data_IF_867658592424
#
_entry.id   IF_867658592424
#
_cell.length_a   1.000
_cell.length_b   1.000
_cell.length_c   1.000
_cell.angle_alpha   90.00
_cell.angle_beta   90.00
_cell.angle_gamma   90.00
#
_symmetry.space_group_name_H-M   'P 1'
#
loop_
_entity.id
_entity.type
_entity.pdbx_description
1 polymer ?
#
# COMPACT_ATOMS: atom_id res chain seq x y z
N UNK A 1 -16.71 1.46 6.46
CA UNK A 1 -15.89 -0.05 5.29
C UNK A 1 -15.08 -0.19 6.67
N UNK A 2 -14.87 -1.44 6.95
CA UNK A 2 -13.36 -1.87 7.44
C UNK A 2 -12.47 -1.79 6.94
N UNK A 3 -11.37 -0.86 7.15
CA UNK A 3 -10.09 -0.66 6.82
C UNK A 3 -9.63 -1.99 6.41
N UNK A 4 -8.92 -2.78 5.42
CA UNK A 4 -8.46 -4.17 5.52
C UNK A 4 -6.71 -3.79 6.01
N UNK A 5 -6.46 -2.41 5.93
CA UNK A 5 -4.68 -2.29 6.68
C UNK A 5 -5.28 -1.46 7.55
N UNK A 6 -4.78 -2.14 9.16
CA UNK A 6 -4.59 -1.16 10.06
C UNK A 6 -3.88 -0.10 9.62
N UNK A 7 -2.53 -0.48 9.90
CA UNK A 7 -1.39 0.15 9.97
C UNK A 7 -0.36 0.06 8.54
N UNK A 8 0.03 1.31 7.93
CA UNK A 8 0.91 0.71 7.20
C UNK A 8 1.89 2.28 7.45
N UNK A 9 3.49 1.91 7.31
CA UNK A 9 4.33 2.91 7.64
C UNK A 9 5.63 2.35 6.95
N UNK A 10 6.46 3.47 7.09
CA UNK A 10 8.09 3.10 6.84
C UNK A 10 9.00 3.10 7.84
N UNK A 11 9.56 1.69 8.23
CA UNK A 11 10.68 1.95 9.14
C UNK A 11 11.91 1.89 8.23
N UNK A 12 13.16 2.06 9.41
CA UNK A 12 14.33 2.32 9.25
C UNK A 12 14.66 1.07 10.02
N UNK A 13 15.75 0.24 9.73
CA UNK A 13 16.55 -0.73 10.02
C UNK A 13 17.44 -0.33 10.64
N UNK A 14 17.59 0.01 12.56
CA UNK A 14 18.75 0.62 13.43
C UNK A 14 19.53 -0.71 13.54
N UNK A 15 19.34 -1.26 14.27
CA UNK A 15 20.39 -2.83 14.17
C UNK A 15 19.64 -3.71 13.89
N UNK A 16 20.62 -5.19 13.97
CA UNK A 16 20.38 -6.38 13.52
C UNK A 16 20.93 -7.31 14.68
N UNK A 17 20.30 -7.86 15.35
CA UNK A 17 20.81 -9.16 16.61
C UNK A 17 21.44 -8.30 17.69
N UNK A 18 20.66 -7.33 18.11
CA UNK A 18 20.83 -6.58 19.66
C UNK A 18 22.03 -7.91 20.81
N UNK A 19 21.70 -9.21 20.75
CA UNK A 19 22.05 -9.86 21.63
C UNK A 19 22.49 -10.89 21.25
N UNK A 20 23.15 -10.49 19.74
CA UNK A 20 23.87 -11.93 18.92
C UNK A 20 23.56 -12.58 18.31
N UNK A 21 23.82 -13.19 17.55
CA UNK A 21 23.38 -14.43 16.64
C UNK A 21 23.29 -15.78 17.42
N UNK A 22 21.85 -15.92 17.74
CA UNK A 22 21.40 -17.10 18.62
C UNK A 22 21.03 -18.05 17.49
N UNK A 23 20.32 -17.27 16.38
CA UNK A 23 20.22 -18.96 15.52
C UNK A 23 20.83 -18.30 13.72
N UNK A 24 20.58 -19.40 13.03
CA UNK A 24 21.37 -19.00 11.85
C UNK A 24 20.51 -18.60 11.10
N UNK A 25 19.22 -18.69 10.29
CA UNK A 25 18.38 -18.15 9.85
C UNK A 25 17.20 -17.42 10.46
N UNK A 26 17.03 -17.03 11.63
CA UNK A 26 16.11 -16.01 11.93
C UNK A 26 17.06 -14.95 12.67
N UNK A 27 16.87 -13.54 12.63
CA UNK A 27 17.31 -12.03 13.18
C UNK A 27 16.38 -11.69 13.70
N UNK A 28 16.55 -11.15 15.11
CA UNK A 28 16.15 -9.94 15.48
C UNK A 28 16.40 -8.97 14.99
N UNK A 29 15.73 -7.77 13.99
CA UNK A 29 15.82 -6.86 13.46
C UNK A 29 15.11 -5.33 14.89
N UNK A 30 15.47 -4.13 15.19
CA UNK A 30 15.28 -3.35 15.64
C UNK A 30 14.90 -1.75 14.72
N UNK A 31 14.09 -1.82 14.29
CA UNK A 31 13.48 -0.94 13.49
C UNK A 31 12.96 0.13 14.30
N UNK A 32 13.18 2.03 13.48
CA UNK A 32 12.11 3.02 14.00
C UNK A 32 11.62 3.40 12.44
N UNK A 33 10.09 3.70 13.10
CA UNK A 33 9.44 4.73 12.01
C UNK A 33 9.81 6.06 12.21
N UNK A 34 9.73 6.38 10.11
CA UNK A 34 10.16 7.57 9.99
C UNK A 34 9.39 8.47 10.08
N UNK A 35 7.49 8.33 9.94
CA UNK A 35 6.68 9.00 10.28
C UNK A 35 5.78 9.30 12.19
N UNK A 36 6.13 7.91 12.35
CA UNK A 36 5.28 8.01 13.88
C UNK A 36 5.77 7.76 15.32
N UNK A 37 6.93 8.03 14.87
CA UNK A 37 8.12 7.93 16.25
C UNK A 37 8.05 6.20 16.52
N UNK A 38 7.70 5.35 16.12
CA UNK A 38 6.98 4.11 16.41
C UNK A 38 8.37 3.42 16.51
N UNK A 39 8.68 2.46 17.78
CA UNK A 39 10.27 1.51 18.00
C UNK A 39 9.33 0.04 17.28
N UNK A 40 9.97 -0.79 16.71
CA UNK A 40 9.61 -2.32 16.44
C UNK A 40 10.71 -3.12 16.09
N UNK A 41 10.36 -4.12 16.86
CA UNK A 41 11.43 -5.13 17.05
C UNK A 41 10.76 -6.36 16.37
N UNK A 42 11.49 -6.94 15.50
CA UNK A 42 10.79 -8.15 14.09
C UNK A 42 11.77 -9.18 14.46
N UNK A 43 11.51 -10.53 14.67
CA UNK A 43 12.16 -11.65 14.04
C UNK A 43 11.84 -11.83 12.77
N UNK A 44 12.55 -11.92 11.92
CA UNK A 44 12.97 -12.21 10.47
C UNK A 44 13.56 -13.32 10.34
N UNK A 45 13.07 -14.37 8.99
CA UNK A 45 13.50 -15.31 8.77
C UNK A 45 14.58 -15.02 7.26
N UNK A 46 16.24 -14.72 7.70
CA UNK A 46 17.55 -14.30 6.92
C UNK A 46 17.28 -14.59 5.74
N UNK A 47 16.97 -15.92 5.83
CA UNK A 47 17.55 -17.19 4.26
C UNK A 47 16.24 -16.41 3.29
N UNK A 48 14.53 -16.36 3.50
CA UNK A 48 13.96 -16.08 2.55
C UNK A 48 14.27 -14.77 2.02
N UNK A 49 14.46 -13.64 3.44
CA UNK A 49 14.17 -12.21 2.70
C UNK A 49 15.36 -11.63 3.75
N UNK A 50 16.29 -11.33 3.16
CA UNK A 50 18.02 -10.84 3.84
C UNK A 50 18.05 -9.45 4.05
N UNK A 51 17.46 -9.13 5.26
CA UNK A 51 17.57 -7.49 5.84
C UNK A 51 18.55 -7.08 6.85
N UNK A 52 19.28 -5.79 5.70
CA UNK A 52 20.58 -5.37 6.11
C UNK A 52 20.23 -4.06 7.26
N UNK A 53 21.37 -3.58 7.88
CA UNK A 53 21.11 -2.96 8.92
C UNK A 53 21.24 -1.37 7.97
N UNK A 54 20.34 -0.11 7.97
CA UNK A 54 19.83 1.33 7.10
C UNK A 54 18.88 0.88 6.03
N UNK A 55 18.69 -0.53 6.29
CA UNK A 55 17.64 -0.81 4.58
C UNK A 55 16.21 0.16 5.56
N UNK A 56 15.32 0.75 4.45
CA UNK A 56 14.22 1.21 4.58
C UNK A 56 13.23 0.12 4.42
N UNK A 57 12.47 -0.61 5.25
CA UNK A 57 11.18 -1.32 5.11
C UNK A 57 9.61 -0.45 5.18
N UNK A 58 9.00 -0.97 3.91
CA UNK A 58 7.80 -0.64 4.36
C UNK A 58 7.16 -1.37 4.85
N UNK A 59 6.43 -1.47 5.80
CA UNK A 59 5.46 -2.63 6.92
C UNK A 59 4.16 -2.32 6.89
N UNK A 60 3.06 -2.99 6.35
CA UNK A 60 1.83 -3.14 6.53
C UNK A 60 0.94 -3.93 7.29
N UNK A 61 1.08 -3.68 8.13
CA UNK A 61 -0.33 -4.84 8.93
C UNK A 61 -2.18 -4.91 8.76
N UNK A 62 -2.50 -5.65 8.50
CA UNK A 62 -3.67 -5.74 7.67
C UNK A 62 -4.42 -7.27 8.35
N UNK A 63 -5.74 -6.66 8.42
CA UNK A 63 -6.56 -7.41 8.98
C UNK A 63 -6.90 -9.09 8.25
N UNK A 64 -7.12 -8.97 6.73
CA UNK A 64 -7.62 -9.28 5.77
C UNK A 64 -6.99 -9.02 4.57
N UNK A 65 -6.26 -9.74 3.99
CA UNK A 65 -5.84 -9.97 2.31
C UNK A 65 -6.56 -9.99 1.32
N UNK A 66 -7.65 -10.01 1.28
CA UNK A 66 -9.04 -9.55 0.45
C UNK A 66 -9.07 -8.14 -0.07
N UNK A 67 -9.35 -7.60 -0.97
CA UNK A 67 -9.15 -6.53 -1.28
C UNK A 67 -10.52 -5.85 -1.15
N UNK A 68 -11.40 -6.76 -1.10
CA UNK A 68 -12.71 -6.36 -0.81
C UNK A 68 -13.39 -6.36 0.49
N UNK A 69 -12.24 -6.84 1.43
CA UNK A 69 -12.37 -6.09 2.76
C UNK A 69 -13.40 -7.29 4.03
N UNK A 70 -13.50 -8.40 3.33
CA UNK A 70 -14.00 -9.57 3.55
C UNK A 70 -13.19 -10.12 4.92
N UNK A 71 -13.33 -10.39 6.48
CA UNK A 71 -12.82 -11.14 7.11
C UNK A 71 -12.17 -12.23 6.43
N UNK A 72 -11.02 -12.54 6.84
CA UNK A 72 -9.86 -13.53 6.37
C UNK A 72 -10.47 -14.70 7.22
N UNK A 73 -10.97 -16.15 6.57
CA UNK A 73 -11.38 -17.14 7.14
C UNK A 73 -9.92 -17.73 7.69
N UNK A 74 -9.74 -18.29 9.59
CA UNK A 74 -8.79 -19.18 9.85
C UNK A 74 -7.95 -20.01 8.97
N UNK A 75 -8.88 -20.67 8.16
CA UNK A 75 -7.94 -21.51 7.23
C UNK A 75 -7.30 -20.59 5.97
N UNK A 76 -6.41 -20.72 5.13
CA UNK A 76 -5.37 -20.56 4.34
C UNK A 76 -6.35 -21.34 3.07
N UNK A 77 -6.72 -19.95 2.09
CA UNK A 77 -7.38 -20.36 0.95
C UNK A 77 -6.43 -20.27 -0.03
N UNK A 78 -6.34 -21.88 -0.66
CA UNK A 78 -5.65 -22.09 -1.76
C UNK A 78 -5.91 -21.21 -3.12
N UNK A 79 -6.76 -21.04 -3.18
CA UNK A 79 -7.58 -20.11 -4.25
C UNK A 79 -6.67 -18.72 -4.30
N UNK A 80 -5.76 -18.40 -3.29
CA UNK A 80 -4.70 -17.07 -3.20
C UNK A 80 -3.65 -17.54 -4.41
N UNK A 81 -2.86 -18.82 -4.34
CA UNK A 81 -2.44 -19.47 -5.32
C UNK A 81 -3.00 -19.86 -6.77
N UNK A 82 -4.49 -19.65 -6.80
CA UNK A 82 -5.21 -19.50 -8.16
C UNK A 82 -5.01 -18.29 -9.14
N UNK A 83 -4.49 -17.31 -8.68
CA UNK A 83 -4.55 -16.01 -9.50
C UNK A 83 -5.43 -15.08 -9.34
N UNK A 84 -5.88 -14.82 -7.95
CA UNK A 84 -7.27 -13.91 -7.73
C UNK A 84 -6.16 -12.80 -7.15
N UNK A 85 -6.45 -11.61 -7.09
CA UNK A 85 -5.29 -10.49 -7.27
C UNK A 85 -5.78 -10.02 -5.75
N UNK A 86 -4.99 -10.13 -4.75
CA UNK A 86 -4.93 -9.71 -3.05
C UNK A 86 -3.97 -8.59 -2.91
N UNK A 87 -3.98 -8.32 -1.54
CA UNK A 87 -2.81 -7.25 -1.08
C UNK A 87 -1.59 -7.54 -1.01
N UNK A 88 -1.51 -9.31 -1.12
CA UNK A 88 -0.05 -10.01 -1.38
C UNK A 88 0.67 -9.80 -2.27
N UNK A 89 0.17 -9.41 -3.50
CA UNK A 89 1.19 -9.38 -4.71
C UNK A 89 1.87 -7.92 -4.76
N UNK A 90 1.55 -7.24 -3.41
CA UNK A 90 2.28 -5.63 -3.87
C UNK A 90 3.36 -5.71 -2.81
N UNK A 91 3.44 -6.65 -2.14
CA UNK A 91 4.69 -7.36 -0.73
C UNK A 91 5.44 -8.23 -1.17
N UNK A 92 6.37 -8.27 -0.51
CA UNK A 92 7.57 -9.21 -1.14
C UNK A 92 7.82 -10.35 0.15
N UNK A 93 7.90 -10.02 1.02
CA UNK A 93 7.53 -11.18 2.44
C UNK A 93 6.16 -10.61 2.98
N UNK A 94 5.34 -11.67 3.74
CA UNK A 94 4.15 -12.28 4.27
C UNK A 94 4.45 -13.07 5.60
N UNK A 95 3.84 -12.69 6.69
CA UNK A 95 3.43 -13.34 7.67
C UNK A 95 2.07 -13.09 8.16
N UNK A 96 1.56 -14.86 8.51
CA UNK A 96 0.38 -14.43 9.48
C UNK A 96 0.64 -14.98 10.26
N UNK A 97 -0.18 -14.29 12.18
CA UNK A 97 -0.14 -14.20 13.17
C UNK A 97 -1.20 -13.87 13.94
N UNK A 98 -1.08 -13.56 15.23
CA UNK A 98 -2.10 -13.81 16.05
C UNK A 98 -1.81 -12.72 17.54
N UNK A 99 -2.61 -11.27 17.47
CA UNK A 99 -1.85 -10.76 18.70
C UNK A 99 -2.05 -11.61 20.39
N UNK A 100 -1.47 -11.42 20.38
CA UNK A 100 -1.74 -12.12 22.17
C UNK A 100 -1.32 -11.65 23.47
N UNK A 101 -0.92 -10.06 23.62
CA UNK A 101 -0.81 -9.33 24.52
C UNK A 101 -0.65 -7.93 24.32
N UNK A 102 -1.41 -7.18 24.93
CA UNK A 102 -1.18 -5.76 24.85
C UNK A 102 -1.03 -5.05 25.85
N UNK A 103 -0.14 -4.24 26.27
CA UNK A 103 0.01 -3.37 27.31
C UNK A 103 -0.01 -2.09 27.00
N UNK A 104 -1.03 -1.48 27.55
CA UNK A 104 -1.05 0.08 27.47
C UNK A 104 -0.32 0.73 28.79
N UNK A 105 0.91 1.28 28.81
CA UNK A 105 1.44 2.21 29.38
C UNK A 105 1.44 3.62 29.57
N UNK A 106 0.04 4.21 29.53
CA UNK A 106 -0.75 5.31 29.63
C UNK A 106 -0.78 5.32 31.30
N UNK A 107 -0.85 4.27 32.46
CA UNK A 107 -0.56 4.11 33.93
C UNK A 107 0.49 4.99 34.38
N UNK A 108 1.85 4.64 33.32
CA UNK A 108 2.87 5.56 33.62
C UNK A 108 3.43 6.52 33.66
N UNK A 109 2.13 7.44 33.23
CA UNK A 109 2.63 9.03 32.32
C UNK A 109 3.67 8.75 31.12
N UNK A 110 3.33 7.76 30.36
CA UNK A 110 4.10 7.98 29.34
C UNK A 110 2.75 7.34 28.23
N UNK A 111 2.90 8.25 27.18
CA UNK A 111 1.84 8.54 26.03
C UNK A 111 1.93 7.22 25.30
N UNK A 112 2.58 5.98 25.52
CA UNK A 112 3.12 4.88 24.48
C UNK A 112 2.35 3.35 24.79
N UNK A 113 1.86 2.64 24.04
CA UNK A 113 1.25 1.20 23.70
C UNK A 113 2.21 0.27 23.22
N UNK A 114 2.39 -1.25 24.02
CA UNK A 114 3.56 -1.54 23.13
C UNK A 114 2.25 -2.98 22.64
N UNK A 115 2.10 -3.55 21.69
CA UNK A 115 1.67 -3.95 21.02
C UNK A 115 2.48 -5.89 20.77
N UNK A 116 2.37 -7.03 21.18
CA UNK A 116 3.25 -8.12 20.84
C UNK A 116 2.53 -9.20 19.98
N UNK A 117 2.66 -9.40 19.23
CA UNK A 117 2.13 -10.21 18.13
C UNK A 117 3.35 -11.40 18.34
N UNK A 118 2.29 -12.65 17.56
CA UNK A 118 2.89 -13.90 17.18
C UNK A 118 3.09 -14.49 16.12
N UNK A 119 4.00 -15.04 15.20
CA UNK A 119 3.45 -15.32 14.07
C UNK A 119 4.28 -16.92 14.13
N UNK A 120 3.48 -17.91 14.85
CA UNK A 120 4.10 -19.06 14.37
C UNK A 120 5.13 -19.54 15.26
N UNK A 121 5.78 -18.61 16.53
CA UNK A 121 6.90 -18.49 16.80
C UNK A 121 8.02 -17.28 16.75
N UNK A 122 7.84 -17.03 15.27
CA UNK A 122 9.15 -15.54 15.61
C UNK A 122 7.87 -14.30 16.27
N UNK A 123 8.43 -13.61 16.74
CA UNK A 123 7.71 -12.66 17.83
C UNK A 123 7.83 -11.26 17.02
N UNK A 124 6.86 -10.34 17.48
CA UNK A 124 7.29 -9.18 17.13
C UNK A 124 6.39 -7.87 18.14
N UNK A 125 7.28 -7.00 18.74
CA UNK A 125 6.78 -6.02 19.38
C UNK A 125 6.73 -4.41 18.63
N UNK A 126 5.54 -3.95 19.21
CA UNK A 126 5.31 -2.77 18.36
C UNK A 126 4.97 -1.62 19.65
N UNK A 127 5.94 -0.53 19.52
CA UNK A 127 5.59 0.44 20.84
C UNK A 127 5.54 1.84 19.92
N UNK A 128 4.23 1.99 20.37
CA UNK A 128 4.03 3.44 19.78
C UNK A 128 2.72 4.31 20.50
N UNK A 129 2.21 5.04 19.87
CA UNK A 129 0.64 6.08 20.03
C UNK A 129 -0.08 5.08 20.06
N UNK A 130 -0.97 4.92 21.52
CA UNK A 130 -2.25 3.93 21.57
C UNK A 130 -3.38 4.30 20.65
N UNK A 131 -3.14 5.74 20.03
CA UNK A 131 -4.55 5.95 19.52
C UNK A 131 -4.37 5.48 17.31
N UNK A 132 -3.22 4.82 17.37
CA UNK A 132 -3.26 3.93 16.06
C UNK A 132 -3.15 2.55 16.55
N UNK A 133 -2.75 2.34 17.60
CA UNK A 133 -2.76 0.77 17.92
C UNK A 133 -4.55 0.44 18.50
N UNK A 134 -5.03 1.40 18.48
CA UNK A 134 -6.33 1.02 18.97
C UNK A 134 -7.18 0.05 18.21
N UNK A 135 -6.71 -0.31 16.94
CA UNK A 135 -7.50 -0.93 15.94
C UNK A 135 -7.18 -2.58 16.23
N UNK A 136 -5.65 -2.87 16.52
CA UNK A 136 -5.34 -4.14 17.04
C UNK A 136 -5.97 -4.96 18.66
N UNK A 137 -7.23 -5.81 18.16
CA UNK A 137 -7.52 -6.33 19.62
C UNK A 137 -6.86 -7.60 20.00
N UNK A 138 -7.02 -7.69 21.16
CA UNK A 138 -6.23 -9.05 21.65
C UNK A 138 -6.95 -10.19 20.80
N UNK A 139 -6.12 -11.47 20.79
CA UNK A 139 -6.83 -12.83 19.80
C UNK A 139 -7.19 -12.30 18.14
N UNK A 140 -6.87 -11.32 17.63
CA UNK A 140 -7.02 -10.66 16.42
C UNK A 140 -6.12 -11.90 15.42
N UNK A 141 -6.53 -11.93 14.48
CA UNK A 141 -5.73 -12.72 13.75
C UNK A 141 -5.05 -11.51 12.19
N UNK A 142 -3.46 -11.43 12.17
CA UNK A 142 -3.27 -10.01 11.88
C UNK A 142 -1.98 -10.81 10.42
N UNK A 143 -2.16 -10.41 9.47
CA UNK A 143 -1.20 -10.15 8.37
C UNK A 143 0.09 -9.28 8.51
N UNK A 144 0.99 -9.58 8.42
CA UNK A 144 2.66 -8.63 8.73
C UNK A 144 2.82 -8.85 6.92
N UNK A 145 2.88 -7.88 6.21
CA UNK A 145 3.43 -7.51 4.91
C UNK A 145 4.71 -6.56 4.74
N UNK A 146 5.59 -6.87 4.55
CA UNK A 146 6.70 -5.99 4.12
C UNK A 146 7.34 -6.04 2.91
N UNK A 147 8.27 -4.94 2.42
CA UNK A 147 8.77 -5.02 1.21
C UNK A 147 9.85 -4.08 1.51
N UNK A 148 10.89 -3.80 0.88
CA UNK A 148 11.96 -2.93 0.48
C UNK A 148 11.75 -1.43 0.02
N UNK A 149 11.99 -0.47 0.67
CA UNK A 149 11.36 0.90 0.32
C UNK A 149 12.26 1.66 -1.16
N UNK A 150 13.43 0.72 -0.54
CA UNK A 150 14.18 1.26 -2.36
C UNK A 150 13.90 0.53 -3.65
N UNK A 151 13.45 -0.76 -3.72
CA UNK A 151 12.66 -0.88 -4.81
C UNK A 151 11.81 -0.42 -5.35
N UNK A 152 11.08 -0.17 -5.01
CA UNK A 152 9.87 1.03 -5.36
C UNK A 152 11.01 2.11 -6.27
N UNK A 153 11.37 2.62 -5.34
CA UNK A 153 12.19 4.09 -6.21
C UNK A 153 13.30 3.68 -7.08
N UNK A 154 13.71 2.20 -6.99
CA UNK A 154 14.73 1.72 -8.33
C UNK A 154 13.35 1.85 -9.28
N UNK A 155 12.66 0.57 -9.09
CA UNK A 155 11.61 0.52 -10.01
C UNK A 155 11.14 1.62 -11.06
N UNK A 156 10.44 2.80 -9.89
CA UNK A 156 9.90 3.94 -10.49
C UNK A 156 11.17 5.07 -10.98
N UNK A 157 12.69 5.02 -10.82
CA UNK A 157 13.58 5.44 -11.34
C UNK A 157 14.01 5.29 -13.03
N UNK A 158 14.04 3.37 -12.80
CA UNK A 158 14.06 3.14 -13.88
C UNK A 158 12.99 2.84 -15.12
N UNK A 159 11.51 3.16 -14.37
CA UNK A 159 10.38 3.06 -15.38
C UNK A 159 10.66 4.67 -16.04
N UNK A 160 10.93 5.74 -15.26
CA UNK A 160 11.03 7.17 -15.48
C UNK A 160 12.16 7.35 -16.26
N UNK A 161 13.32 6.35 -16.78
CA UNK A 161 14.58 6.80 -17.71
C UNK A 161 13.68 5.73 -18.66
N UNK A 162 12.95 4.38 -18.33
CA UNK A 162 12.63 4.31 -19.69
C UNK A 162 11.65 4.82 -20.86
N UNK A 163 10.55 5.65 -19.71
CA UNK A 163 9.99 6.61 -20.30
C UNK A 163 10.70 7.61 -21.04
N UNK A 164 11.42 8.18 -20.17
CA UNK A 164 12.73 9.36 -21.57
C UNK A 164 13.20 8.86 -22.52
N UNK A 165 13.71 7.12 -22.26
CA UNK A 165 14.20 6.61 -23.62
C UNK A 165 13.13 5.74 -24.55
N UNK A 166 11.78 6.53 -24.35
CA UNK A 166 10.98 5.88 -25.29
C UNK A 166 11.07 4.76 -25.16
N UNK A 167 11.06 3.70 -24.37
CA UNK A 167 11.19 2.02 -24.63
C UNK A 167 10.17 1.58 -23.01
N UNK A 168 9.32 2.21 -22.63
CA UNK A 168 8.33 2.06 -22.17
C UNK A 168 7.65 0.50 -22.88
N UNK A 169 6.86 1.06 -23.32
CA UNK A 169 6.11 0.49 -24.85
C UNK A 169 7.45 -0.66 -25.66
N UNK A 170 7.87 -1.38 -25.21
CA UNK A 170 8.71 -2.52 -26.43
C UNK A 170 7.32 -3.62 -27.24
N UNK A 171 7.50 -2.92 -27.92
CA UNK A 171 5.99 -3.73 -28.74
C UNK A 171 6.09 -5.07 -29.26
N UNK A 172 7.01 -5.63 -28.75
CA UNK A 172 7.13 -7.15 -28.27
C UNK A 172 6.58 -7.39 -27.13
N UNK A 173 6.62 -6.45 -26.15
CA UNK A 173 6.07 -6.73 -24.38
C UNK A 173 4.35 -6.45 -24.64
N UNK A 174 3.76 -5.58 -25.21
CA UNK A 174 2.67 -6.27 -25.61
C UNK A 174 1.98 -7.17 -25.98
N UNK A 175 3.14 -7.08 -27.67
CA UNK A 175 2.27 -9.00 -28.12
C UNK A 175 2.36 -10.13 -27.50
N UNK A 176 3.93 -10.41 -26.51
CA UNK A 176 3.76 -10.95 -25.47
C UNK A 176 2.75 -11.65 -24.18
N UNK A 177 2.22 -10.30 -23.89
CA UNK A 177 1.26 -9.80 -23.22
C UNK A 177 -0.34 -10.47 -23.52
N UNK A 178 -0.77 -9.61 -24.68
CA UNK A 178 -1.32 -10.61 -25.36
C UNK A 178 -0.94 -11.81 -25.99
N UNK A 179 -0.42 -12.37 -25.63
CA UNK A 179 -0.31 -14.10 -25.95
C UNK A 179 -0.67 -14.32 -24.80
N UNK A 180 0.24 -14.19 -23.90
CA UNK A 180 -0.12 -14.39 -22.71
C UNK A 180 -2.06 -14.22 -22.02
N UNK A 181 -2.21 -13.13 -22.37
CA UNK A 181 -3.60 -13.10 -22.11
C UNK A 181 -4.39 -14.28 -23.22
N UNK A 182 -4.23 -14.30 -24.17
CA UNK A 182 -4.86 -15.27 -24.97
C UNK A 182 -4.87 -16.41 -24.44
N UNK A 183 -3.58 -16.91 -24.21
CA UNK A 183 -3.05 -18.35 -23.26
C UNK A 183 -4.01 -18.30 -22.17
N UNK A 184 -4.03 -17.72 -21.21
CA UNK A 184 -5.05 -17.45 -19.99
C UNK A 184 -6.48 -17.77 -20.37
N UNK A 185 -7.34 -17.14 -21.62
CA UNK A 185 -8.23 -17.14 -21.94
C UNK A 185 -9.04 -18.28 -22.31
N UNK A 186 -7.87 -19.07 -22.98
CA UNK A 186 -8.02 -20.18 -23.79
C UNK A 186 -7.79 -21.54 -22.39
N UNK A 187 -7.14 -21.35 -21.94
CA UNK A 187 -6.48 -22.42 -20.46
C UNK A 187 -7.94 -21.76 -19.74
N UNK A 188 -8.71 -20.65 -19.89
CA UNK A 188 -10.28 -20.60 -18.53
C UNK A 188 -11.14 -20.93 -19.45
N UNK A 189 -11.05 -21.36 -20.87
CA UNK A 189 -12.19 -22.05 -21.64
C UNK A 189 -12.10 -23.43 -21.45
N UNK A 190 -10.70 -24.18 -21.53
CA UNK A 190 -11.14 -25.50 -21.28
C UNK A 190 -11.28 -25.66 -20.00
N UNK A 191 -10.78 -24.86 -19.35
CA UNK A 191 -11.35 -24.95 -17.42
C UNK A 191 -12.75 -24.96 -17.55
N UNK A 192 -13.17 -24.24 -18.16
CA UNK A 192 -15.10 -24.02 -18.10
C UNK A 192 -16.02 -24.72 -19.05
N UNK A 193 -14.97 -25.60 -19.97
CA UNK A 193 -15.46 -26.46 -21.30
C UNK A 193 -15.63 -27.79 -20.44
N UNK A 194 -13.92 -28.38 -19.57
CA UNK A 194 -14.09 -29.50 -18.69
C UNK A 194 -15.34 -29.56 -17.22
N UNK A 195 -15.34 -28.21 -17.14
CA UNK A 195 -16.37 -28.04 -15.87
C UNK A 195 -17.83 -28.35 -16.12
N UNK A 196 -18.13 -27.91 -17.36
CA UNK A 196 -19.40 -28.25 -18.17
C UNK A 196 -19.23 -29.60 -18.54
N UNK A 197 -18.60 -30.26 -19.23
CA UNK A 197 -18.66 -31.28 -19.23
C UNK A 197 -18.88 -32.46 -18.06
N UNK A 198 -18.31 -32.36 -17.51
CA UNK A 198 -18.22 -33.10 -15.56
C UNK A 198 -19.77 -32.86 -15.24
N UNK A 199 -20.39 -31.52 -15.32
CA UNK A 199 -21.72 -31.32 -14.97
C UNK A 199 -22.73 -32.20 -15.95
N UNK A 200 -22.29 -32.12 -17.51
CA UNK A 200 -22.96 -33.06 -18.17
C UNK A 200 -23.45 -34.58 -18.04
N UNK A 201 -22.27 -35.17 -17.57
CA UNK A 201 -22.08 -36.79 -16.99
C UNK A 201 -21.30 -36.87 -17.75
N UNK A 202 -20.19 -36.56 -18.72
CA UNK A 202 -19.27 -36.88 -19.36
C UNK A 202 -18.20 -36.92 -18.79
N UNK A 203 -17.18 -38.63 -19.15
CA UNK A 203 -16.33 -39.07 -18.34
C UNK A 203 -14.95 -38.14 -18.73
N UNK A 204 -14.19 -37.60 -18.01
CA UNK A 204 -12.87 -37.18 -18.49
C UNK A 204 -12.11 -37.69 -19.08
N UNK A 205 -11.68 -37.14 -20.28
CA UNK A 205 -10.93 -37.93 -21.76
C UNK A 205 -9.29 -38.02 -20.87
N UNK A 206 -9.02 -38.75 -20.63
CA UNK A 206 -7.83 -39.43 -20.18
C UNK A 206 -6.47 -38.30 -20.57
N UNK A 207 -5.93 -37.92 -19.78
CA UNK A 207 -4.46 -37.04 -19.90
C UNK A 207 -3.63 -37.70 -20.77
N UNK A 208 -3.39 -36.84 -22.00
CA UNK A 208 -2.57 -37.53 -22.97
C UNK A 208 -1.29 -37.66 -22.24
N UNK A 209 -0.83 -39.01 -22.54
CA UNK A 209 0.78 -39.47 -21.34
C UNK A 209 1.68 -38.71 -22.12
N UNK A 210 2.20 -37.29 -21.00
CA UNK A 210 3.35 -36.72 -20.92
C UNK A 210 4.57 -37.91 -21.96
N UNK A 211 4.91 -37.65 -23.33
CA UNK A 211 6.08 -38.49 -23.47
C UNK A 211 6.97 -38.02 -23.34
N UNK A 212 7.86 -38.69 -22.20
CA UNK A 212 8.95 -38.79 -21.96
C UNK A 212 10.18 -38.67 -22.78
N UNK A 213 10.70 -37.36 -23.23
CA UNK A 213 11.42 -37.21 -24.27
C UNK A 213 12.74 -38.48 -23.44
N UNK A 214 12.78 -39.51 -23.86
CA UNK A 214 14.38 -40.14 -23.43
C UNK A 214 15.37 -39.67 -24.66
N UNK A 215 16.51 -39.71 -24.23
CA UNK A 215 17.41 -39.04 -24.86
C UNK A 215 17.88 -40.05 -26.07
N UNK A 216 17.91 -39.87 -27.56
CA UNK A 216 17.95 -41.05 -28.42
C UNK A 216 18.13 -40.12 -29.87
N UNK A 217 19.61 -39.42 -30.16
CA UNK A 217 19.84 -39.09 -30.94
C UNK A 217 19.47 -38.51 -32.25
N UNK A 218 19.57 -37.38 -33.16
CA UNK A 218 20.26 -37.30 -33.86
C UNK A 218 20.58 -35.80 -34.13
N UNK A 219 21.68 -34.91 -33.98
CA UNK A 219 21.76 -34.08 -34.24
C UNK A 219 22.19 -33.74 -35.57
N UNK A 220 21.90 -32.48 -36.14
CA UNK A 220 21.34 -32.35 -37.54
C UNK A 220 23.02 -31.29 -37.22
N UNK A 221 24.30 -31.67 -38.12
CA UNK A 221 25.49 -30.58 -38.05
C UNK A 221 25.69 -29.45 -38.79
N UNK A 222 26.27 -28.16 -38.02
CA UNK A 222 25.89 -27.11 -38.64
C UNK A 222 27.25 -26.66 -39.17
N UNK A 223 27.29 -26.24 -40.25
CA UNK A 223 28.25 -26.18 -41.50
C UNK A 223 29.30 -25.65 -40.76
N UNK A 224 30.71 -25.70 -40.88
CA UNK A 224 31.86 -25.39 -40.33
C UNK A 224 32.67 -23.96 -41.12
N UNK A 225 32.85 -23.28 -41.29
CA UNK A 225 33.61 -21.78 -41.83
C UNK A 225 34.87 -21.54 -40.52
N UNK A 226 36.20 -21.92 -40.95
CA UNK A 226 37.57 -21.11 -41.09
C UNK A 226 38.09 -20.10 -40.02
N UNK A 227 38.89 -20.83 -38.83
CA UNK A 227 39.62 -20.21 -39.02
C UNK A 227 40.03 -18.36 -39.21
N UNK A 228 40.88 -17.89 -38.30
CA UNK A 228 41.97 -16.96 -38.33
C UNK A 228 41.88 -16.28 -37.12
N UNK A 229 43.38 -15.48 -36.26
CA UNK A 229 43.89 -16.32 -35.72
C UNK A 229 44.65 -15.91 -34.06
N UNK A 230 44.58 -16.49 -33.30
CA UNK A 230 45.84 -15.93 -31.80
C UNK A 230 46.98 -15.51 -32.15
N UNK A 231 47.05 -14.42 -31.22
CA UNK A 231 48.37 -14.35 -30.47
C UNK A 231 48.53 -13.57 -29.54
N UNK A 232 49.35 -14.61 -28.60
CA UNK A 232 49.80 -13.82 -27.02
C UNK A 232 51.31 -13.21 -27.00
N UNK A 233 51.31 -12.51 -26.14
CA UNK A 233 52.65 -11.97 -25.72
C UNK A 233 53.07 -10.81 -26.50
N UNK A 234 53.27 -9.25 -25.78
CA UNK A 234 54.69 -9.13 -24.92
C UNK A 234 54.25 -7.66 -23.98
N UNK A 235 55.06 -7.67 -22.65
CA UNK A 235 55.06 -7.02 -22.03
C UNK A 235 56.27 -6.14 -22.95
N UNK A 236 56.84 -4.67 -22.42
CA UNK A 236 58.01 -3.54 -22.46
C UNK A 236 58.00 -2.69 -23.51
N UNK A 237 57.30 -2.13 -23.46
CA UNK A 237 58.64 -0.41 -23.88
C UNK A 237 58.32 0.72 -24.30
N UNK A 238 58.91 1.95 -23.71
CA UNK A 238 59.26 3.33 -24.00
C UNK A 238 58.17 3.98 -24.37
N UNK A 239 57.90 5.27 -24.11
CA UNK A 239 58.41 6.08 -23.92
C UNK A 239 57.72 7.69 -24.63
N UNK A 240 57.39 8.54 -24.69
CA UNK A 240 57.46 10.05 -25.56
C UNK A 240 56.58 10.44 -26.27
N UNK A 241 55.57 11.39 -26.45
CA UNK A 241 55.89 12.74 -26.90
C UNK A 241 54.07 13.08 -26.91
N UNK A 242 53.53 14.04 -25.82
CA UNK A 242 53.40 15.27 -25.65
C UNK A 242 52.67 15.82 -26.95
N UNK A 243 51.48 16.51 -26.58
CA UNK A 243 50.75 17.69 -27.27
C UNK A 243 49.59 17.89 -26.34
N UNK A 244 49.56 17.95 -25.07
CA UNK A 244 49.68 19.89 -24.97
C UNK A 244 48.32 20.88 -25.21
N UNK A 245 47.37 20.70 -24.82
CA UNK A 245 46.35 22.36 -24.54
C UNK A 245 45.82 22.35 -23.67
N UNK A 246 45.73 23.15 -21.71
CA UNK A 246 45.19 22.77 -20.88
C UNK A 246 43.75 23.97 -20.88
N UNK A 247 42.71 24.06 -20.27
CA UNK A 247 41.75 24.39 -19.68
C UNK A 247 42.20 25.70 -19.12
N UNK A 248 41.71 26.88 -19.07
CA UNK A 248 42.25 28.54 -18.42
C UNK A 248 41.79 28.41 -17.26
N UNK A 249 42.28 28.67 -16.59
CA UNK A 249 42.11 28.79 -14.68
C UNK A 249 42.29 30.39 -15.09
N UNK A 250 41.11 31.32 -14.40
CA UNK A 250 40.78 32.83 -14.53
C UNK A 250 41.04 32.97 -12.88
N UNK A 251 42.08 33.60 -12.55
CA UNK A 251 42.56 34.27 -11.55
C UNK A 251 42.91 35.48 -12.41
N UNK A 252 42.39 37.01 -12.04
CA UNK A 252 42.78 38.36 -12.09
C UNK A 252 42.78 38.89 -11.03
N UNK A 253 43.00 40.00 -10.53
CA UNK A 253 43.30 40.53 -8.92
C UNK A 253 42.03 41.94 -9.52
N UNK A 254 41.52 42.27 -8.29
CA UNK A 254 40.95 43.40 -7.92
C UNK A 254 42.19 44.26 -7.54
N UNK A 255 41.93 45.83 -8.01
CA UNK A 255 42.64 46.86 -7.97
C UNK A 255 41.84 47.49 -6.32
N UNK A 256 42.86 47.55 -5.46
CA UNK A 256 42.63 48.52 -4.43
C UNK A 256 42.74 50.27 -4.72
N UNK A 257 41.51 50.86 -4.79
CA UNK A 257 41.59 52.36 -3.90
C UNK A 257 40.33 52.48 -3.38
N UNK A 258 40.50 53.13 -2.16
CA UNK A 258 39.18 53.53 -1.58
C UNK A 258 38.71 54.60 -1.86
N UNK A 259 37.40 55.42 -1.19
CA UNK A 259 36.93 56.37 -0.86
C UNK A 259 35.80 55.99 -0.44
N UNK A 260 35.81 56.20 1.11
CA UNK A 260 34.94 57.06 1.99
C UNK A 260 33.85 57.44 1.63
N UNK A 261 32.34 56.36 1.57
CA UNK A 261 30.98 56.97 1.69
C UNK A 261 30.23 55.66 2.27
N UNK A 262 30.63 54.53 2.21
CA UNK A 262 29.85 53.43 2.67
C UNK A 262 28.92 53.72 3.67
N UNK A 263 29.82 53.96 4.92
CA UNK A 263 29.51 53.95 6.36
C UNK A 263 27.97 54.62 6.76
N UNK A 264 27.76 55.98 5.64
CA UNK A 264 26.83 56.33 6.02
C UNK A 264 25.81 56.20 5.15
N UNK A 265 26.04 55.58 4.32
CA UNK A 265 24.34 55.06 3.66
C UNK A 265 23.49 53.91 4.30
N UNK A 266 24.47 52.66 5.66
CA UNK A 266 23.66 51.56 6.58
C UNK A 266 23.27 52.61 7.85
N UNK A 267 23.23 53.50 7.70
CA UNK A 267 22.76 54.32 8.69
C UNK A 267 21.36 55.38 8.65
N UNK A 268 21.12 55.27 7.05
CA UNK A 268 19.87 55.97 6.57
C UNK A 268 19.02 55.09 6.29
N UNK A 269 19.43 53.39 6.35
CA UNK A 269 18.09 52.72 5.92
C UNK A 269 17.68 51.81 7.06
N UNK A 270 18.56 52.12 8.42
CA UNK A 270 17.81 51.99 9.97
C UNK A 270 17.09 53.15 10.67
N UNK A 271 16.10 53.30 10.02
CA UNK A 271 15.29 54.14 10.82
C UNK A 271 13.84 54.49 9.56
N UNK A 272 13.31 52.92 8.96
CA UNK A 272 12.01 53.40 8.01
C UNK A 272 11.82 51.96 7.90
N UNK A 273 11.64 51.12 9.49
CA UNK A 273 11.31 49.60 9.36
C UNK A 273 10.40 49.81 10.90
N UNK A 274 9.56 50.36 10.84
CA UNK A 274 8.14 50.13 12.48
C UNK A 274 6.93 50.46 11.44
N UNK A 275 7.13 50.94 10.01
CA UNK A 275 5.81 50.38 9.86
C UNK A 275 5.23 48.95 8.39
N UNK A 276 6.26 48.57 8.74
CA UNK A 276 6.07 46.78 7.60
C UNK A 276 5.32 45.50 8.30
N UNK A 277 5.44 45.73 9.83
CA UNK A 277 5.37 44.68 10.83
C UNK A 277 3.85 44.42 10.74
N UNK A 278 2.94 45.41 10.69
CA UNK A 278 1.56 45.54 10.50
C UNK A 278 1.01 45.17 9.53
N UNK A 279 1.33 45.37 8.12
CA UNK A 279 1.16 44.53 6.92
C UNK A 279 1.74 43.07 6.81
N UNK A 280 2.93 42.53 7.42
CA UNK A 280 3.20 41.38 7.25
C UNK A 280 2.15 40.62 8.33
N UNK A 281 2.17 41.24 9.53
CA UNK A 281 1.58 40.04 10.30
C UNK A 281 0.16 40.64 10.07
N UNK A 282 -0.71 41.35 9.07
CA UNK A 282 -2.44 41.15 8.81
C UNK A 282 -2.49 40.61 7.73
N UNK A 283 -1.22 40.09 6.47
CA UNK A 283 -1.05 39.03 5.36
C UNK A 283 -1.36 37.27 6.05
N UNK A 284 -0.50 37.59 7.31
CA UNK A 284 -0.71 35.91 8.01
C UNK A 284 -1.76 35.72 8.24
N UNK A 285 -2.31 36.59 9.44
CA UNK A 285 -3.68 36.60 9.70
C UNK A 285 -4.83 36.17 9.01
N UNK A 286 -4.47 37.11 7.82
CA UNK A 286 -5.57 36.41 6.75
C UNK A 286 -5.25 35.01 6.11
N UNK A 287 -4.16 34.99 5.91
CA UNK A 287 -3.64 33.47 5.60
C UNK A 287 -4.27 32.72 6.37
N UNK A 288 -3.84 32.74 7.90
CA UNK A 288 -4.20 31.91 9.20
C UNK A 288 -5.68 31.58 9.02
N UNK A 289 -6.79 32.88 8.90
CA UNK A 289 -8.29 32.98 8.71
C UNK A 289 -8.18 31.97 7.62
N UNK A 290 -8.21 32.07 6.63
CA UNK A 290 -8.08 32.00 4.97
C UNK A 290 -8.38 29.83 5.52
N UNK A 291 -6.82 29.38 6.08
CA UNK A 291 -6.76 28.21 6.11
C UNK A 291 -7.37 27.55 6.80
N UNK A 292 -7.99 28.05 8.29
CA UNK A 292 -9.24 27.36 9.36
C UNK A 292 -10.48 27.65 8.35
N UNK A 293 -11.05 28.24 7.56
CA UNK A 293 -12.07 28.16 6.82
C UNK A 293 -11.95 27.07 5.81
N UNK A 294 -11.27 26.72 5.42
CA UNK A 294 -11.01 25.96 4.55
C UNK A 294 -10.99 24.08 5.28
N UNK A 295 -10.00 24.12 6.26
CA UNK A 295 -10.37 22.75 6.96
C UNK A 295 -12.01 23.07 8.10
N UNK A 296 -12.51 23.83 7.94
CA UNK A 296 -13.95 23.87 8.21
C UNK A 296 -15.02 23.56 7.42
N UNK A 297 -14.70 24.02 6.29
CA UNK A 297 -15.05 23.44 4.65
C UNK A 297 -14.77 21.81 4.83
N UNK A 298 -13.38 21.52 4.59
CA UNK A 298 -13.36 19.72 4.42
C UNK A 298 -13.70 19.08 5.98
N UNK A 299 -13.89 19.77 6.84
CA UNK A 299 -14.56 19.33 7.75
C UNK A 299 -15.96 18.70 7.53
N UNK A 300 -16.50 19.91 7.21
CA UNK A 300 -18.53 19.59 6.86
C UNK A 300 -18.28 18.80 5.59
N UNK A 301 -17.90 18.60 4.90
CA UNK A 301 -17.46 17.85 3.75
C UNK A 301 -17.08 16.85 4.19
N UNK A 302 -16.50 16.19 5.08
CA UNK A 302 -16.03 15.32 5.59
C UNK A 302 -17.47 14.01 6.14
N UNK A 303 -17.77 15.30 7.08
CA UNK A 303 -19.28 14.71 7.35
C UNK A 303 -20.45 14.90 6.64
N UNK A 304 -20.79 15.71 6.37
CA UNK A 304 -21.83 15.24 4.86
C UNK A 304 -21.32 13.19 4.16
N UNK A 305 -20.30 13.42 3.80
CA UNK A 305 -19.76 11.97 3.20
C UNK A 305 -19.92 10.83 4.30
N UNK A 306 -19.98 10.93 5.23
CA UNK A 306 -20.19 9.98 6.58
C UNK A 306 -21.51 9.65 6.84
N UNK A 307 -22.76 11.06 6.97
CA UNK A 307 -24.01 10.71 6.71
C UNK A 307 -23.93 9.99 5.74
N UNK A 308 -24.03 10.14 4.11
CA UNK A 308 -24.47 10.10 3.21
C UNK A 308 -23.76 8.36 3.18
N UNK A 309 -22.61 7.65 3.85
CA UNK A 309 -22.78 6.30 3.24
C UNK A 309 -23.43 5.61 4.63
N UNK A 310 -23.73 6.16 5.86
CA UNK A 310 -24.71 5.89 7.03
C UNK A 310 -26.19 5.53 6.50
N UNK A 311 -26.39 6.59 5.71
CA UNK A 311 -27.69 6.62 4.93
C UNK A 311 -27.65 5.51 3.87
N UNK A 312 -26.71 5.49 3.12
CA UNK A 312 -26.45 3.82 1.93
C UNK A 312 -26.75 2.65 2.29
N UNK A 313 -26.11 2.60 3.43
CA UNK A 313 -26.18 1.19 4.18
C UNK A 313 -27.43 1.00 4.83
N UNK A 314 -27.93 1.81 5.91
CA UNK A 314 -29.45 1.71 5.93
C UNK A 314 -30.26 1.55 5.10
N UNK A 315 -30.25 2.05 3.96
CA UNK A 315 -31.45 1.61 2.81
C UNK A 315 -30.94 0.16 2.04
N UNK A 316 -29.60 -0.06 1.93
CA UNK A 316 -29.26 -1.49 1.32
C UNK A 316 -29.91 -2.26 2.38
N UNK A 317 -29.47 -2.36 3.55
CA UNK A 317 -30.41 -3.31 4.68
C UNK A 317 -32.22 -3.92 4.86
N UNK A 318 -32.61 -2.51 4.48
CA UNK A 318 -33.98 -2.16 4.45
C UNK A 318 -34.26 -2.92 3.08
N UNK A 319 -33.71 -2.52 1.84
CA UNK A 319 -34.10 -3.23 0.54
C UNK A 319 -33.94 -4.90 0.68
N UNK A 320 -32.85 -5.47 1.16
CA UNK A 320 -32.84 -7.26 1.53
C UNK A 320 -34.23 -7.26 2.72
N UNK A 321 -34.64 -6.66 3.38
CA UNK A 321 -35.46 -6.93 4.28
C UNK A 321 -36.51 -6.63 3.23
N UNK A 322 -37.07 -5.88 2.49
CA UNK A 322 -38.31 -6.12 1.57
C UNK A 322 -38.39 -7.09 0.49
N UNK A 323 -37.17 -7.29 -0.13
CA UNK A 323 -36.98 -8.45 -1.19
C UNK A 323 -37.11 -9.86 -0.38
N UNK A 324 -37.11 -10.07 0.90
CA UNK A 324 -36.92 -11.25 1.81
C UNK A 324 -38.35 -11.46 2.54
N UNK A 325 -38.66 -10.89 3.15
CA UNK A 325 -39.68 -10.38 3.72
C UNK A 325 -41.69 -10.36 3.62
N UNK A 326 -42.37 -11.76 3.80
CA UNK A 326 -43.62 -11.14 3.52
C UNK A 326 -44.51 -9.83 4.19
N UNK A 327 -45.37 -9.63 3.39
CA UNK A 327 -46.21 -8.06 3.24
C UNK A 327 -46.74 -8.09 4.64
N UNK A 328 -47.42 -9.07 5.39
CA UNK A 328 -47.64 -9.28 7.05
C UNK A 328 -46.36 -8.94 7.84
N UNK A 329 -45.18 -9.56 7.30
CA UNK A 329 -44.15 -9.12 8.39
C UNK A 329 -43.51 -7.82 8.07
N UNK A 330 -43.62 -7.45 7.33
CA UNK A 330 -43.24 -5.99 6.99
C UNK A 330 -44.44 -5.11 8.04
N UNK A 331 -45.30 -5.16 7.37
CA UNK A 331 -46.68 -4.52 8.38
C UNK A 331 -46.72 -4.45 9.92
N UNK A 332 -46.17 -5.57 10.48
CA UNK A 332 -45.77 -5.63 12.09
C UNK A 332 -44.18 -4.72 12.21
N UNK A 333 -43.35 -4.64 11.51
CA UNK A 333 -42.31 -4.28 11.27
C UNK A 333 -42.47 -2.66 11.21
N UNK A 334 -43.47 -1.79 10.52
CA UNK A 334 -43.57 -0.77 10.36
C UNK A 334 -44.18 0.03 11.60
N UNK A 335 -44.74 -1.08 12.90
CA UNK A 335 -45.54 -0.80 13.69
C UNK A 335 -44.05 -0.97 15.01
N UNK A 336 -43.06 -1.75 14.67
CA UNK A 336 -42.20 -1.66 15.76
C UNK A 336 -40.74 -0.97 15.82
N UNK A 337 -40.57 -0.23 14.57
CA UNK A 337 -39.71 0.43 14.27
C UNK A 337 -39.94 1.98 15.14
N UNK A 338 -38.63 2.39 16.03
CA UNK A 338 -38.62 3.59 16.76
C UNK A 338 -38.20 4.57 16.50
N UNK A 339 -37.10 4.36 15.63
CA UNK A 339 -36.38 5.52 15.42
C UNK A 339 -36.75 6.42 14.09
N UNK A 340 -36.35 7.34 14.06
CA UNK A 340 -36.79 8.48 12.83
C UNK A 340 -36.16 8.21 11.49
N UNK A 341 -34.79 7.97 11.70
CA UNK A 341 -34.29 8.19 10.71
C UNK A 341 -34.39 6.63 10.08
N UNK A 342 -34.95 5.44 10.81
CA UNK A 342 -34.78 4.27 10.25
C UNK A 342 -35.90 4.16 9.44
N UNK A 343 -37.19 4.81 10.17
CA UNK A 343 -37.93 5.26 9.86
C UNK A 343 -38.55 5.97 8.33
N UNK A 344 -37.49 6.91 7.95
CA UNK A 344 -37.57 7.63 6.54
C UNK A 344 -36.89 6.89 5.68
N UNK A 345 -35.86 6.09 6.13
CA UNK A 345 -35.18 4.93 5.16
C UNK A 345 -36.32 4.32 4.66
N UNK A 346 -36.45 3.52 5.80
CA UNK A 346 -37.98 2.61 5.12
C UNK A 346 -39.04 3.09 3.96
N UNK A 347 -39.24 4.10 4.16
CA UNK A 347 -40.57 4.89 3.44
C UNK A 347 -39.77 5.03 2.16
N UNK A 348 -38.61 5.64 1.60
CA UNK A 348 -37.60 5.67 0.56
C UNK A 348 -37.58 4.18 0.13
N UNK A 349 -37.30 2.90 0.50
CA UNK A 349 -36.91 2.42 0.41
C UNK A 349 -38.32 1.50 -0.53
N UNK A 350 -39.81 1.65 0.28
CA UNK A 350 -41.00 1.23 -0.28
C UNK A 350 -41.47 1.81 -1.51
N UNK A 351 -40.98 2.84 -1.34
CA UNK A 351 -41.26 4.22 -2.73
C UNK A 351 -40.82 3.78 -3.67
N UNK A 352 -39.51 3.38 -4.00
CA UNK A 352 -38.33 2.79 -4.47
C UNK A 352 -38.93 1.13 -5.01
N UNK A 353 -39.73 0.24 -4.20
CA UNK A 353 -40.21 -0.65 -4.65
C UNK A 353 -41.56 -0.61 -5.12
N UNK A 354 -42.23 0.51 -5.62
CA UNK A 354 -43.50 0.59 -5.36
C UNK A 354 -44.72 -0.06 -4.81
N UNK A 355 -44.72 -0.25 -3.49
CA UNK A 355 -45.38 -0.86 -2.70
C UNK A 355 -46.08 0.27 -1.62
N UNK A 356 -47.19 1.00 -2.27
CA UNK A 356 -47.55 2.17 -2.31
C UNK A 356 -48.46 2.10 -0.34
N UNK A 357 -49.01 0.90 -0.98
CA UNK A 357 -50.00 0.51 0.44
C UNK A 357 -49.05 0.59 1.54
N UNK A 358 -48.38 0.17 1.66
CA UNK A 358 -47.50 -0.37 3.01
C UNK A 358 -46.56 0.96 3.09
N UNK A 359 -46.47 2.06 1.77
CA UNK A 359 -45.43 3.50 2.11
C UNK A 359 -46.42 4.54 2.76
N UNK A 360 -47.72 4.45 2.96
CA UNK A 360 -48.78 5.25 3.24
C UNK A 360 -48.67 5.07 4.89
N UNK A 361 -49.28 3.52 4.90
CA UNK A 361 -48.84 2.98 6.44
C UNK A 361 -48.04 3.43 7.65
N UNK A 362 -46.42 3.35 6.91
CA UNK A 362 -45.17 3.77 7.17
C UNK A 362 -45.08 5.26 7.34
N UNK A 363 -45.38 6.31 6.80
CA UNK A 363 -45.79 7.33 6.55
C UNK A 363 -46.69 8.26 7.89
N UNK A 364 -47.77 7.48 8.11
CA UNK A 364 -48.63 7.18 9.60
C UNK A 364 -48.03 7.10 10.64
N UNK A 365 -47.10 5.93 10.85
CA UNK A 365 -46.36 5.45 11.75
C UNK A 365 -45.30 6.69 11.31
N UNK A 366 -44.69 7.33 10.83
CA UNK A 366 -43.65 8.09 11.47
C UNK A 366 -44.19 9.63 11.85
N UNK A 367 -45.63 10.25 11.57
CA UNK A 367 -46.52 11.31 12.16
C UNK A 367 -46.75 10.84 13.60
N UNK A 368 -46.34 9.50 13.97
CA UNK A 368 -46.78 9.19 15.86
C UNK A 368 -45.47 9.16 16.29
N UNK A 369 -44.25 9.00 15.08
CA UNK A 369 -43.05 9.25 16.11
C UNK A 369 -42.24 10.74 16.16
N UNK A 370 -42.65 11.45 15.37
CA UNK A 370 -42.08 12.81 15.33
C UNK A 370 -43.47 13.64 15.99
#
# INVERSE_FOLDING_TARGET
>A
MSKAQLLEDIFEVLEKDPDGKKFDKVSRIKARSDLYEMDLTLDVNTDVYPVEVGEKLVICLASTLNLDGTPSSATFDASFASGRRTLMDNFEYVMHGKVFKFKDNSSSGQLKADVYVSYGGLLMQLTGDPKRLEDLDIDQNIYLLMRKAERRAIIARNQKRLAALGLLDNPLSAATEERRRREREERWRQEEARRQAVLAGEAPATEPQRRSRRLGGAEPELPILKELPSCARRRSDCEAAEAATPWPQLRQPLPLLGSRSFIEQARHDLLLLDDDDELLGSRRAQQAQQHQQQQKKKKQKRRRLSEGVLRLRMDNHNAMRIQTMSHRALRTRIQRIRNIDKMRSFIRVLNRFKMDNLAAEARVALRRLD
#
